data_IF_920445666347
#
_entry.id   IF_920445666347
#
_cell.length_a   1.000
_cell.length_b   1.000
_cell.length_c   1.000
_cell.angle_alpha   90.00
_cell.angle_beta   90.00
_cell.angle_gamma   90.00
#
_symmetry.space_group_name_H-M   'P 1'
#
loop_
_entity.id
_entity.type
_entity.pdbx_description
1 polymer ?
#
# COMPACT_ATOMS: atom_id res chain seq x y z
N UNK A 1 38.23 18.01 7.54
CA UNK A 1 37.45 16.82 6.47
C UNK A 1 36.11 17.19 6.35
N UNK A 2 35.34 18.28 5.18
CA UNK A 2 34.19 18.58 4.98
C UNK A 2 33.33 17.59 4.47
N UNK A 3 32.75 17.07 5.20
CA UNK A 3 31.53 15.80 5.14
C UNK A 3 30.66 16.24 4.07
N UNK A 4 30.99 15.45 2.66
CA UNK A 4 29.84 15.71 1.50
C UNK A 4 28.48 15.40 1.82
N UNK A 5 28.51 14.48 2.27
CA UNK A 5 26.48 14.13 2.62
C UNK A 5 26.23 15.50 3.31
N UNK A 6 26.33 16.21 4.22
CA UNK A 6 25.74 17.33 4.57
C UNK A 6 25.54 17.90 3.34
N UNK A 7 26.37 18.25 2.19
CA UNK A 7 25.89 19.22 1.44
C UNK A 7 25.05 19.09 0.12
N UNK A 8 24.57 17.31 0.52
CA UNK A 8 23.84 16.50 -0.84
C UNK A 8 22.53 16.52 0.24
N UNK A 9 22.24 16.75 1.23
CA UNK A 9 20.99 16.37 2.44
C UNK A 9 20.63 17.49 2.62
N UNK A 10 20.65 18.50 2.91
CA UNK A 10 20.26 19.73 2.92
C UNK A 10 19.45 20.52 2.02
N UNK A 11 18.57 19.70 1.27
CA UNK A 11 17.68 20.97 0.48
C UNK A 11 17.08 21.75 1.28
N UNK A 12 17.94 22.96 1.70
CA UNK A 12 17.37 24.57 2.67
C UNK A 12 16.17 24.53 2.19
N UNK A 13 14.97 24.01 3.17
CA UNK A 13 13.56 24.55 2.74
C UNK A 13 13.92 26.63 2.58
N UNK A 14 15.14 27.22 2.25
CA UNK A 14 14.81 28.53 1.76
C UNK A 14 13.58 28.67 0.74
N UNK A 15 12.65 29.09 1.03
CA UNK A 15 11.79 30.13 0.39
C UNK A 15 12.64 30.80 -0.73
N UNK A 16 13.51 29.98 -1.59
CA UNK A 16 13.89 30.88 -2.67
C UNK A 16 12.75 31.96 -3.57
N UNK A 17 12.51 33.36 -2.48
CA UNK A 17 11.82 34.23 -3.25
C UNK A 17 11.69 33.81 -4.54
N UNK A 18 10.35 33.40 -5.93
CA UNK A 18 10.38 33.53 -6.50
C UNK A 18 10.35 34.97 -6.77
N UNK A 19 11.74 35.51 -7.73
CA UNK A 19 11.08 36.63 -8.57
C UNK A 19 10.10 36.32 -9.95
N UNK A 20 8.85 35.83 -9.61
CA UNK A 20 8.06 35.42 -9.98
C UNK A 20 6.91 36.04 -9.80
N UNK A 21 6.11 35.98 -10.57
CA UNK A 21 4.76 37.52 -10.76
C UNK A 21 3.72 36.58 -9.17
N UNK A 22 3.71 37.58 -8.02
CA UNK A 22 2.61 36.95 -7.06
C UNK A 22 1.12 35.85 -7.47
N UNK A 23 0.92 36.46 -8.47
CA UNK A 23 -0.13 35.98 -9.59
C UNK A 23 -0.18 34.57 -10.24
N UNK A 24 1.12 34.48 -10.92
CA UNK A 24 1.70 33.08 -11.09
C UNK A 24 1.82 32.08 -10.23
N UNK A 25 2.49 32.87 -8.95
CA UNK A 25 2.19 31.19 -7.49
C UNK A 25 1.25 31.36 -7.55
N UNK A 26 0.00 32.26 -7.11
CA UNK A 26 -1.10 31.84 -6.60
C UNK A 26 -1.93 31.06 -7.57
N UNK A 27 -1.63 31.07 -8.64
CA UNK A 27 -2.08 30.39 -9.85
C UNK A 27 -1.31 28.91 -9.70
N UNK A 28 -0.58 28.91 -9.72
CA UNK A 28 0.57 27.03 -9.62
C UNK A 28 0.07 26.84 -8.28
N UNK A 29 -0.31 27.11 -7.04
CA UNK A 29 -0.78 26.87 -5.58
C UNK A 29 -2.18 26.26 -6.03
N UNK A 30 -3.05 27.02 -6.45
CA UNK A 30 -4.44 26.99 -6.74
C UNK A 30 -4.46 25.54 -7.37
N UNK A 31 -4.01 25.60 -8.41
CA UNK A 31 -3.76 24.22 -9.75
C UNK A 31 -3.37 23.10 -8.97
N UNK A 32 -2.09 23.22 -8.08
CA UNK A 32 -2.08 21.99 -7.07
C UNK A 32 -3.27 21.79 -5.97
N UNK A 33 -3.80 22.82 -5.20
CA UNK A 33 -4.61 22.54 -4.09
C UNK A 33 -6.00 21.69 -5.30
N UNK A 34 -6.24 22.15 -6.11
CA UNK A 34 -7.41 21.52 -7.35
C UNK A 34 -7.27 20.02 -7.85
N UNK A 35 -5.71 19.73 -7.88
CA UNK A 35 -5.79 18.79 -8.06
C UNK A 35 -5.38 17.11 -6.73
N UNK A 36 -4.68 17.82 -5.95
CA UNK A 36 -4.63 17.36 -4.59
C UNK A 36 -6.24 16.62 -3.79
N UNK A 37 -6.75 17.92 -3.83
CA UNK A 37 -8.44 17.40 -3.85
C UNK A 37 -9.47 16.14 -4.27
N UNK A 38 -8.75 16.38 -5.67
CA UNK A 38 -9.29 15.04 -6.66
C UNK A 38 -8.81 13.82 -5.78
N UNK A 39 -7.67 13.60 -5.13
CA UNK A 39 -7.53 12.33 -4.21
C UNK A 39 -7.60 12.05 -3.36
N UNK A 40 -8.65 13.10 -2.99
CA UNK A 40 -9.33 13.09 -1.74
C UNK A 40 -10.86 12.97 -1.59
N UNK A 41 -11.06 13.03 -3.16
CA UNK A 41 -12.96 12.80 -3.40
C UNK A 41 -13.36 11.26 -2.48
N UNK A 42 -12.46 10.05 -2.38
CA UNK A 42 -12.95 8.88 -2.09
C UNK A 42 -12.94 8.93 -0.10
N UNK A 43 -11.87 9.77 0.37
CA UNK A 43 -11.53 9.50 1.72
C UNK A 43 -12.93 10.44 2.50
N UNK A 44 -13.71 9.51 3.17
CA UNK A 44 -14.80 10.03 3.59
C UNK A 44 -15.23 9.12 4.57
N UNK A 45 -15.80 9.80 6.13
CA UNK A 45 -15.75 9.04 7.17
C UNK A 45 -16.77 7.76 6.87
N UNK A 46 -16.64 6.35 6.78
CA UNK A 46 -17.53 5.46 7.23
C UNK A 46 -17.77 4.45 8.48
N UNK A 47 -18.94 4.32 8.64
CA UNK A 47 -19.37 3.40 9.66
C UNK A 47 -18.95 1.86 8.93
N UNK A 48 -18.15 1.33 9.97
CA UNK A 48 -18.12 -0.41 9.33
C UNK A 48 -17.81 -1.07 10.43
N UNK A 49 -18.06 -2.13 10.31
CA UNK A 49 -18.38 -3.35 11.81
C UNK A 49 -17.33 -4.77 10.70
N UNK A 50 -16.03 -5.01 11.66
CA UNK A 50 -15.05 -6.07 11.01
C UNK A 50 -16.02 -7.20 11.15
N UNK A 51 -15.65 -8.26 10.80
CA UNK A 51 -16.04 -10.06 11.26
C UNK A 51 -14.90 -10.81 11.17
N UNK A 52 -13.95 -10.24 10.84
CA UNK A 52 -12.20 -10.96 10.59
C UNK A 52 -10.98 -10.15 10.46
N UNK A 53 -10.03 -11.02 11.00
CA UNK A 53 -8.67 -9.98 10.94
C UNK A 53 -8.08 -10.26 9.12
N UNK A 54 -7.03 -9.18 9.25
CA UNK A 54 -6.73 -9.22 7.88
C UNK A 54 -5.08 -9.49 8.34
N UNK A 55 -3.98 -9.35 7.19
CA UNK A 55 -2.93 -9.34 7.51
C UNK A 55 -2.36 -7.86 7.68
N UNK A 56 -3.07 -7.06 6.14
CA UNK A 56 -2.70 -5.54 6.28
C UNK A 56 -3.10 -4.97 7.60
N UNK A 57 -4.29 -5.61 8.32
CA UNK A 57 -5.22 -4.49 9.51
C UNK A 57 -4.19 -5.04 10.89
N UNK A 58 -3.67 -5.52 10.97
CA UNK A 58 -3.21 -6.51 11.91
C UNK A 58 -1.95 -5.85 12.90
N UNK A 59 -0.95 -5.07 12.04
CA UNK A 59 -0.16 -5.36 12.44
C UNK A 59 0.24 -3.33 12.29
N UNK A 60 -0.31 -2.51 10.85
CA UNK A 60 -0.10 -1.61 10.20
C UNK A 60 -0.94 -0.48 10.85
N UNK A 61 0.14 0.38 11.40
CA UNK A 61 -1.23 1.50 12.28
C UNK A 61 -2.14 1.59 13.37
N UNK A 62 -2.39 0.92 13.43
CA UNK A 62 -3.78 1.68 14.49
C UNK A 62 -3.67 0.16 14.58
N UNK A 63 -3.47 -1.22 14.09
CA UNK A 63 -3.64 -2.70 14.09
C UNK A 63 -3.01 -3.06 15.76
N UNK A 64 -2.16 -3.13 15.98
CA UNK A 64 -1.54 -3.19 17.17
C UNK A 64 -1.95 -3.47 18.67
N UNK A 65 -3.12 -1.92 18.41
CA UNK A 65 -3.78 -1.98 19.80
C UNK A 65 -5.09 -2.78 19.43
N UNK A 66 -5.07 -3.64 20.96
CA UNK A 66 -6.21 -4.44 21.43
C UNK A 66 -7.74 -3.84 21.21
N UNK A 67 -7.41 -2.75 21.77
CA UNK A 67 -8.77 -1.62 22.18
C UNK A 67 -9.71 -1.22 20.50
N UNK A 68 -8.23 -1.43 19.80
CA UNK A 68 -8.94 -0.59 18.18
C UNK A 68 -9.46 -2.02 17.78
N UNK A 69 -9.56 -3.17 17.98
CA UNK A 69 -10.06 -4.24 17.23
C UNK A 69 -11.26 -4.39 18.37
N UNK A 70 -11.15 -4.61 19.14
CA UNK A 70 -12.48 -4.49 20.00
C UNK A 70 -13.66 -3.53 19.36
N UNK A 71 -13.58 -2.36 19.41
CA UNK A 71 -14.28 -1.06 18.75
C UNK A 71 -14.72 -1.59 17.63
N UNK A 72 -13.86 -2.23 16.47
CA UNK A 72 -13.72 -2.53 14.97
C UNK A 72 -14.55 -3.57 14.97
N UNK A 73 -14.39 -4.57 15.58
CA UNK A 73 -15.44 -5.38 15.81
C UNK A 73 -17.07 -5.45 16.54
N UNK A 74 -17.16 -4.44 17.42
CA UNK A 74 -17.87 -3.77 17.87
C UNK A 74 -18.81 -2.83 16.20
N UNK A 75 -18.46 -2.37 16.08
CA UNK A 75 -18.10 -1.56 15.02
C UNK A 75 -18.42 0.38 15.32
N UNK A 76 -17.50 1.13 14.07
CA UNK A 76 -17.57 2.36 14.59
C UNK A 76 -17.11 3.27 13.07
N UNK A 77 -17.03 4.45 13.83
CA UNK A 77 -17.09 5.26 11.96
C UNK A 77 -15.77 5.66 11.83
N UNK A 78 -15.06 5.01 10.94
CA UNK A 78 -13.49 5.05 10.36
C UNK A 78 -13.27 6.40 9.61
N UNK A 79 -12.13 6.52 9.87
CA UNK A 79 -11.56 7.93 9.41
C UNK A 79 -10.12 7.53 8.54
N UNK A 80 -10.18 7.57 7.31
CA UNK A 80 -8.64 7.92 6.33
C UNK A 80 -8.15 9.17 6.38
N UNK A 81 -7.12 9.17 7.46
CA UNK A 81 -6.06 10.54 7.42
C UNK A 81 -4.97 10.97 6.22
N UNK A 82 -5.30 9.85 5.41
CA UNK A 82 -4.45 10.12 3.65
C UNK A 82 -4.66 11.25 3.69
N UNK A 83 -3.23 11.87 3.43
CA UNK A 83 -3.07 13.08 2.24
C UNK A 83 -3.69 12.60 0.71
N UNK A 84 -3.18 14.10 -0.05
CA UNK A 84 -3.24 13.20 -1.48
C UNK A 84 -2.32 12.20 -2.23
N UNK A 85 -0.86 12.70 -0.87
CA UNK A 85 0.40 11.59 -2.06
C UNK A 85 0.31 10.04 -1.77
N UNK A 86 -0.27 9.84 -0.12
CA UNK A 86 -0.65 9.00 0.19
C UNK A 86 -1.64 8.34 -0.83
N UNK A 87 -2.70 8.96 -1.20
CA UNK A 87 -3.73 8.01 -2.16
C UNK A 87 -3.09 7.74 -3.40
N UNK A 88 -2.23 9.10 -3.98
CA UNK A 88 -1.48 8.62 -4.99
C UNK A 88 -0.26 7.52 -5.24
N UNK A 89 0.19 7.17 -4.13
CA UNK A 89 1.17 6.26 -3.94
C UNK A 89 0.28 4.93 -3.51
N UNK A 90 -0.76 4.98 -2.89
CA UNK A 90 -1.48 3.80 -2.59
C UNK A 90 -1.75 2.88 -4.54
N UNK A 91 -2.37 4.36 -4.91
CA UNK A 91 -3.01 3.86 -6.37
C UNK A 91 -1.52 3.15 -7.47
N UNK A 92 -0.32 3.78 -7.49
CA UNK A 92 0.60 3.14 -8.20
C UNK A 92 0.84 2.08 -7.33
N UNK A 93 0.93 1.81 -6.35
CA UNK A 93 1.09 0.59 -5.66
C UNK A 93 0.20 -0.74 -6.45
N UNK A 94 -1.34 -0.26 -6.85
CA UNK A 94 -2.13 -1.66 -7.05
C UNK A 94 -1.60 -1.04 -8.69
N UNK A 95 -1.41 -0.09 -9.61
CA UNK A 95 -0.51 -0.21 -11.03
C UNK A 95 0.54 -1.20 -10.87
N UNK A 96 1.51 -0.92 -10.25
CA UNK A 96 2.79 -1.89 -9.92
C UNK A 96 2.64 -3.34 -9.84
N UNK A 97 1.48 -3.54 -8.62
CA UNK A 97 1.07 -5.09 -8.37
C UNK A 97 0.60 -5.33 -9.68
N UNK A 98 -0.59 -5.04 -10.42
CA UNK A 98 -1.02 -5.68 -12.04
C UNK A 98 0.10 -6.16 -12.64
N UNK A 99 1.09 -5.34 -13.14
CA UNK A 99 2.49 -5.29 -13.76
C UNK A 99 2.95 -5.75 -13.14
N UNK A 100 3.43 -5.92 -12.03
CA UNK A 100 4.17 -7.14 -11.48
C UNK A 100 4.03 -8.66 -11.69
N UNK A 101 2.52 -8.93 -11.52
CA UNK A 101 1.83 -10.14 -11.24
C UNK A 101 1.55 -10.73 -12.83
N UNK A 102 1.45 -9.50 -13.99
CA UNK A 102 1.66 -10.08 -15.48
C UNK A 102 2.93 -10.72 -15.87
N UNK A 103 3.74 -9.82 -15.43
CA UNK A 103 5.34 -10.34 -15.75
C UNK A 103 5.60 -11.68 -15.13
N UNK A 104 4.96 -12.10 -13.73
CA UNK A 104 5.37 -13.29 -12.86
C UNK A 104 4.42 -14.40 -13.48
N UNK A 105 3.22 -14.10 -13.96
CA UNK A 105 2.54 -14.70 -14.87
C UNK A 105 3.05 -15.69 -16.21
N UNK A 106 3.39 -14.48 -16.97
CA UNK A 106 4.38 -14.45 -18.12
C UNK A 106 5.82 -15.31 -18.10
N UNK A 107 6.28 -15.08 -16.98
CA UNK A 107 7.40 -15.87 -16.56
C UNK A 107 7.09 -17.88 -16.89
N UNK A 108 6.02 -17.78 -15.91
CA UNK A 108 5.79 -19.56 -15.83
C UNK A 108 6.24 -19.87 -14.35
N UNK A 109 6.35 -18.91 -13.85
CA UNK A 109 6.43 -18.96 -12.22
C UNK A 109 5.76 -19.03 -11.33
N UNK A 110 4.57 -18.95 -11.72
CA UNK A 110 3.37 -19.40 -10.95
C UNK A 110 3.08 -20.33 -10.35
N UNK A 111 2.41 -21.14 -9.49
CA UNK A 111 2.06 -22.81 -9.17
C UNK A 111 1.14 -22.87 -9.50
N UNK A 112 1.23 -23.81 -10.52
CA UNK A 112 -0.21 -24.16 -11.37
C UNK A 112 -0.73 -25.53 -10.68
N UNK A 113 -0.17 -26.00 -9.89
CA UNK A 113 -1.31 -26.80 -9.01
C UNK A 113 -2.15 -26.27 -8.17
N UNK A 114 -1.57 -25.06 -7.36
CA UNK A 114 -3.09 -24.11 -7.09
C UNK A 114 -4.93 -24.14 -7.61
N UNK A 115 -5.58 -24.33 -7.12
CA UNK A 115 -6.95 -24.46 -7.09
C UNK A 115 -7.53 -23.13 -6.79
N UNK A 116 -8.92 -22.34 -7.70
CA UNK A 116 -9.28 -21.50 -7.40
C UNK A 116 -10.06 -21.05 -6.15
N UNK A 117 -10.08 -20.33 -5.22
CA UNK A 117 -11.24 -20.57 -3.95
C UNK A 117 -12.56 -20.55 -4.33
N UNK A 118 -13.22 -21.74 -3.90
CA UNK A 118 -15.06 -22.04 -4.81
C UNK A 118 -15.43 -20.33 -4.13
N UNK A 119 -15.18 -19.63 -3.38
CA UNK A 119 -15.77 -18.28 -2.83
C UNK A 119 -15.35 -17.53 -3.85
N UNK A 120 -15.57 -16.38 -4.59
CA UNK A 120 -15.46 -15.33 -5.34
C UNK A 120 -14.61 -14.24 -4.80
N UNK A 121 -13.48 -14.17 -5.20
CA UNK A 121 -12.64 -13.08 -4.70
C UNK A 121 -13.81 -11.26 -4.47
N UNK A 122 -13.88 -10.87 -3.67
CA UNK A 122 -14.41 -9.73 -3.12
C UNK A 122 -13.82 -8.40 -3.98
N UNK A 123 -13.20 -8.19 -3.92
CA UNK A 123 -12.05 -7.05 -4.92
C UNK A 123 -11.53 -7.83 -6.26
N UNK A 124 -11.88 -7.02 -7.53
CA UNK A 124 -11.13 -7.02 -8.51
C UNK A 124 -11.64 -8.93 -9.09
N UNK A 125 -10.96 -8.92 -10.01
CA UNK A 125 -11.23 -10.70 -10.68
C UNK A 125 -9.69 -11.21 -10.40
N UNK A 126 -9.43 -12.11 -10.20
CA UNK A 126 -8.73 -13.46 -9.97
C UNK A 126 -8.56 -13.71 -10.97
N UNK A 127 -7.20 -13.47 -11.73
CA UNK A 127 -6.99 -14.07 -12.95
C UNK A 127 -6.35 -15.70 -13.35
N UNK A 128 -5.44 -16.09 -12.12
CA UNK A 128 -5.15 -17.05 -11.71
C UNK A 128 -5.69 -17.73 -10.17
N UNK A 129 -5.41 -19.34 -10.51
CA UNK A 129 -5.20 -19.77 -8.72
C UNK A 129 -3.94 -19.40 -8.09
N UNK A 130 -2.80 -19.02 -8.16
CA UNK A 130 -1.35 -18.74 -7.55
C UNK A 130 -1.61 -17.21 -7.41
N UNK A 131 -2.21 -16.18 -8.18
CA UNK A 131 -2.48 -14.91 -7.89
C UNK A 131 -3.26 -14.40 -6.82
N UNK A 132 -3.60 -13.37 -5.99
CA UNK A 132 -4.53 -13.08 -5.63
C UNK A 132 -5.30 -13.95 -4.69
N UNK A 133 -4.43 -15.11 -3.96
CA UNK A 133 -5.16 -16.32 -3.33
C UNK A 133 -5.57 -15.93 -2.09
N UNK A 134 -6.83 -16.83 -1.76
CA UNK A 134 -8.04 -16.18 -0.30
C UNK A 134 -6.47 -17.10 0.73
N UNK A 135 -6.65 -16.97 1.82
CA UNK A 135 -6.52 -17.10 2.55
C UNK A 135 -6.92 -17.03 3.97
N UNK A 136 -7.46 -17.84 4.57
CA UNK A 136 -8.90 -17.54 5.44
C UNK A 136 -8.42 -18.88 6.65
N UNK A 137 -9.19 -18.43 8.45
CA UNK A 137 -8.99 -18.75 9.09
C UNK A 137 -10.08 -18.73 9.66
N UNK A 138 -11.00 -19.79 10.70
CA UNK A 138 -11.94 -19.34 11.37
C UNK A 138 -11.80 -19.55 12.64
N UNK A 139 -10.63 -19.54 13.48
CA UNK A 139 -10.34 -19.19 14.77
C UNK A 139 -8.69 -19.53 15.04
N UNK A 140 -8.46 -17.76 14.98
CA UNK A 140 -9.18 -16.97 15.31
C UNK A 140 -9.66 -16.50 13.72
N UNK A 141 -11.19 -15.63 13.43
CA UNK A 141 -11.50 -15.50 12.43
C UNK A 141 -10.67 -14.50 11.64
N UNK A 142 -9.72 -15.22 10.47
CA UNK A 142 -9.05 -14.30 9.30
C UNK A 142 -9.18 -14.57 7.82
N UNK A 143 -9.21 -13.41 6.99
CA UNK A 143 -9.61 -13.46 5.74
C UNK A 143 -8.69 -12.54 4.68
N UNK A 144 -8.29 -13.22 4.38
CA UNK A 144 -7.24 -12.40 3.79
C UNK A 144 -6.85 -12.88 2.43
N UNK A 145 -6.03 -11.96 1.12
CA UNK A 145 -5.28 -12.55 -0.10
C UNK A 145 -4.16 -12.43 -0.22
N UNK A 146 -3.24 -13.08 -0.56
CA UNK A 146 -1.23 -13.70 -0.69
C UNK A 146 -1.64 -13.14 -1.85
N UNK A 147 -0.75 -11.92 -2.35
CA UNK A 147 -0.28 -11.81 -3.98
C UNK A 147 0.26 -12.94 -4.69
N UNK A 148 0.90 -13.67 -4.56
CA UNK A 148 1.42 -14.47 -5.44
C UNK A 148 1.96 -15.87 -5.10
N UNK A 149 2.02 -16.81 -5.12
CA UNK A 149 2.37 -18.47 -4.75
C UNK A 149 3.15 -18.53 -5.96
N UNK A 150 4.51 -18.98 -5.79
CA UNK A 150 5.56 -19.29 -6.75
C UNK A 150 6.18 -21.11 -7.04
N UNK A 151 6.49 -21.32 -8.02
CA UNK A 151 7.19 -22.69 -8.03
C UNK A 151 8.55 -22.48 -8.52
N UNK A 152 9.28 -22.47 -7.48
CA UNK A 152 10.70 -22.60 -8.10
C UNK A 152 11.61 -23.66 -7.62
N UNK A 153 12.14 -24.25 -8.66
CA UNK A 153 12.84 -25.32 -8.45
C UNK A 153 12.68 -26.59 -7.64
N UNK A 154 11.35 -26.94 -8.19
CA UNK A 154 10.61 -27.74 -7.18
C UNK A 154 10.08 -27.34 -5.90
N UNK A 155 10.50 -26.01 -4.88
CA UNK A 155 9.70 -26.00 -3.91
C UNK A 155 8.60 -24.65 -4.48
N UNK A 156 7.28 -24.64 -3.26
CA UNK A 156 6.48 -23.19 -3.41
C UNK A 156 6.92 -22.53 -2.45
N UNK A 157 6.96 -21.12 -3.06
CA UNK A 157 7.35 -20.04 -2.52
C UNK A 157 6.48 -19.19 -2.06
N UNK A 158 5.89 -18.67 -1.45
CA UNK A 158 4.98 -17.63 -0.95
C UNK A 158 5.60 -16.04 -1.59
N UNK A 159 5.16 -14.96 -2.36
CA UNK A 159 5.34 -14.04 -2.41
C UNK A 159 4.74 -12.49 -2.65
N UNK A 160 5.16 -11.51 -1.95
CA UNK A 160 4.46 -10.46 -1.71
C UNK A 160 4.88 -9.55 -2.07
N UNK A 161 4.30 -9.00 -2.89
CA UNK A 161 5.03 -7.92 -3.81
C UNK A 161 4.84 -6.11 -3.25
N UNK A 162 5.89 -5.14 -3.03
CA UNK A 162 5.64 -4.01 -2.45
C UNK A 162 6.65 -3.01 -3.82
N UNK A 163 5.92 -2.01 -4.02
CA UNK A 163 6.68 -1.13 -4.96
C UNK A 163 7.28 0.21 -3.92
N UNK A 164 8.32 0.25 -3.66
CA UNK A 164 9.31 1.20 -3.44
C UNK A 164 10.21 1.13 -3.80
N UNK A 165 10.93 2.91 -3.58
CA UNK A 165 12.43 3.42 -4.70
C UNK A 165 13.60 2.32 -3.64
N UNK A 166 13.94 2.26 -4.42
CA UNK A 166 15.60 1.45 -3.79
C UNK A 166 16.24 2.22 -2.40
N UNK A 167 16.29 3.72 -2.87
CA UNK A 167 16.97 4.16 -1.45
C UNK A 167 15.86 4.26 -0.08
N UNK A 168 14.57 4.26 -0.68
CA UNK A 168 13.20 3.48 0.40
C UNK A 168 13.77 2.62 1.09
N UNK A 169 13.89 1.43 0.11
CA UNK A 169 14.26 -0.20 0.58
C UNK A 169 15.14 -0.15 1.57
N UNK A 170 16.72 0.23 0.76
CA UNK A 170 18.02 0.62 1.54
C UNK A 170 17.75 0.89 2.83
N UNK A 171 17.01 2.28 2.97
CA UNK A 171 17.23 2.96 4.25
C UNK A 171 16.33 2.05 5.44
N UNK A 172 14.74 1.31 5.36
CA UNK A 172 14.21 0.37 5.72
C UNK A 172 14.33 -0.79 6.35
N UNK A 173 15.82 -1.62 5.36
CA UNK A 173 16.45 -2.63 5.25
C UNK A 173 17.48 -2.27 6.55
N UNK A 174 18.06 -1.33 6.51
CA UNK A 174 19.30 -1.10 7.70
C UNK A 174 18.86 -0.41 8.92
N UNK A 175 17.34 0.40 8.36
CA UNK A 175 16.99 0.50 9.94
C UNK A 175 15.98 -0.08 10.60
N UNK A 176 15.90 -1.25 10.20
CA UNK A 176 14.82 -1.80 11.21
C UNK A 176 13.21 -1.39 11.59
N UNK A 177 13.42 -0.30 11.52
CA UNK A 177 12.39 0.33 11.91
C UNK A 177 10.99 0.48 11.10
N UNK A 178 10.09 -0.02 11.41
CA UNK A 178 8.41 0.52 10.86
C UNK A 178 8.18 1.34 10.64
N UNK A 179 7.31 1.86 9.70
CA UNK A 179 6.54 3.04 9.39
C UNK A 179 5.24 3.72 10.47
#
# INVERSE_FOLDING_TARGET
MKNLLKEVMVKDSKKNNPTGNLEDIAFIDGLIEKIESGYLTKTKPRFSKKTNFSASGLTYGAGECPRYWHLAFDGAVFYDDSNAYGVANRTNGTLGHERIQGAIEASGLLDTEMVMDPTPRKYNKQTHPAMEFRVSADNPPFDGYGDVMLRINGERVIGEIKTITNEGFEYKKNSRKPK
#
